data_IF_738987016297
#
_entry.id   IF_738987016297
#
_cell.length_a   1.000
_cell.length_b   1.000
_cell.length_c   1.000
_cell.angle_alpha   90.00
_cell.angle_beta   90.00
_cell.angle_gamma   90.00
#
_symmetry.space_group_name_H-M   'P 1'
#
loop_
_entity.id
_entity.type
_entity.pdbx_description
1 polymer ?
#
# COMPACT_ATOMS: atom_id res chain seq x y z
N UNK A 1 -17.23 9.40 46.66
CA UNK A 1 -16.57 8.20 45.08
C UNK A 1 -16.58 6.79 45.77
N UNK A 2 -16.92 6.35 45.30
CA UNK A 2 -17.57 4.57 46.10
C UNK A 2 -16.14 4.03 45.15
N UNK A 3 -15.11 3.25 45.78
CA UNK A 3 -14.39 2.24 45.43
C UNK A 3 -15.05 0.72 44.78
N UNK A 4 -14.82 0.63 43.13
CA UNK A 4 -15.10 -0.12 42.65
C UNK A 4 -14.35 -1.46 41.94
N UNK A 5 -13.68 -2.48 42.62
CA UNK A 5 -12.56 -2.66 42.07
C UNK A 5 -13.43 -3.83 40.64
N UNK A 6 -14.41 -3.95 39.86
CA UNK A 6 -14.80 -4.50 39.34
C UNK A 6 -14.01 -3.52 38.20
N UNK A 7 -14.18 -2.23 38.33
CA UNK A 7 -13.08 -1.34 37.41
C UNK A 7 -12.11 -1.39 36.65
N UNK A 8 -10.95 -1.90 37.89
CA UNK A 8 -9.89 -2.90 37.52
C UNK A 8 -9.85 -3.59 36.74
N UNK A 9 -10.69 -4.34 37.19
CA UNK A 9 -10.88 -5.99 36.00
C UNK A 9 -11.08 -5.32 34.93
N UNK A 10 -12.23 -4.99 34.69
CA UNK A 10 -12.25 -4.45 33.16
C UNK A 10 -11.09 -3.92 32.48
N UNK A 11 -10.41 -2.88 33.58
CA UNK A 11 -9.66 -2.30 32.68
C UNK A 11 -7.97 -3.54 32.34
N UNK A 12 -8.00 -4.29 32.99
CA UNK A 12 -7.34 -5.31 32.68
C UNK A 12 -7.54 -6.00 31.88
N UNK A 13 -8.81 -6.83 31.28
CA UNK A 13 -9.19 -7.31 30.20
C UNK A 13 -9.72 -6.58 28.95
N UNK A 14 -9.27 -5.37 29.18
CA UNK A 14 -9.27 -4.59 27.67
C UNK A 14 -8.11 -4.26 27.32
N UNK A 15 -6.77 -3.93 28.55
CA UNK A 15 -5.51 -4.31 28.18
C UNK A 15 -5.17 -5.64 27.30
N UNK A 16 -5.60 -6.85 27.56
CA UNK A 16 -5.10 -8.05 27.18
C UNK A 16 -5.97 -8.60 25.90
N UNK A 17 -7.54 -7.82 25.35
CA UNK A 17 -7.94 -7.17 24.42
C UNK A 17 -6.95 -6.75 23.31
N UNK A 18 -7.07 -5.31 23.83
CA UNK A 18 -6.00 -4.38 23.06
C UNK A 18 -4.45 -5.46 22.30
N UNK A 19 -3.97 -5.66 23.60
CA UNK A 19 -2.59 -6.71 23.03
C UNK A 19 -2.61 -7.38 21.89
N UNK A 20 -3.84 -8.72 22.06
CA UNK A 20 -4.11 -9.60 21.05
C UNK A 20 -4.45 -9.14 19.74
N UNK A 21 -5.58 -7.68 19.90
CA UNK A 21 -5.61 -7.06 18.45
C UNK A 21 -4.26 -6.65 17.96
N UNK A 22 -3.61 -5.97 18.65
CA UNK A 22 -2.54 -5.34 18.12
C UNK A 22 -1.33 -6.28 17.55
N UNK A 23 -1.25 -7.69 18.31
CA UNK A 23 -0.21 -8.51 17.85
C UNK A 23 -1.47 -8.95 16.01
N UNK A 24 -2.25 -9.51 16.02
CA UNK A 24 -3.17 -9.50 14.99
C UNK A 24 -2.99 -8.77 13.81
N UNK A 25 -3.12 -7.32 14.15
CA UNK A 25 -2.73 -5.93 13.32
C UNK A 25 -1.25 -6.16 12.70
N UNK A 26 -0.44 -6.71 13.78
CA UNK A 26 0.88 -6.48 12.99
C UNK A 26 1.70 -7.63 12.16
N UNK A 27 0.49 -8.72 12.29
CA UNK A 27 0.96 -10.15 11.51
C UNK A 27 -0.04 -9.26 10.63
N UNK A 28 -0.75 -8.82 10.19
CA UNK A 28 -1.71 -8.31 8.57
C UNK A 28 -1.13 -6.82 8.11
N UNK A 29 0.15 -6.55 8.93
CA UNK A 29 1.42 -5.44 7.94
C UNK A 29 2.19 -5.73 7.73
N UNK A 30 2.68 -6.94 8.09
CA UNK A 30 4.13 -7.73 7.93
C UNK A 30 3.70 -7.27 6.22
N UNK A 31 5.32 -7.08 5.67
CA UNK A 31 5.49 -6.69 4.46
C UNK A 31 6.52 -7.67 4.25
N UNK A 32 6.08 -8.25 2.62
CA UNK A 32 6.95 -9.18 1.77
C UNK A 32 8.21 -8.90 1.35
N UNK A 33 8.33 -7.62 1.34
CA UNK A 33 9.18 -6.21 0.52
C UNK A 33 9.40 -5.61 1.13
N UNK A 34 11.18 -5.13 1.49
CA UNK A 34 11.46 -4.60 2.46
C UNK A 34 12.66 -3.30 1.85
N UNK A 35 12.95 -3.83 0.81
CA UNK A 35 14.04 -2.94 -0.25
C UNK A 35 13.27 -2.20 -1.05
N UNK A 36 13.52 -0.63 -0.37
CA UNK A 36 12.97 -0.07 -1.16
C UNK A 36 13.70 0.53 -2.45
N UNK A 37 14.74 0.12 -2.29
CA UNK A 37 15.91 0.42 -3.65
C UNK A 37 15.10 -0.50 -5.08
N UNK A 38 14.24 -1.34 -4.94
CA UNK A 38 13.31 -1.69 -5.77
C UNK A 38 11.72 -1.24 -6.74
N UNK A 39 11.70 -0.17 -5.63
CA UNK A 39 10.40 0.66 -6.19
C UNK A 39 11.27 1.43 -7.82
N UNK A 40 12.22 1.85 -8.11
CA UNK A 40 12.18 2.04 -9.31
C UNK A 40 12.05 1.11 -10.56
N UNK A 41 12.64 -0.02 -10.28
CA UNK A 41 12.24 -1.85 -11.07
C UNK A 41 10.89 -1.82 -11.16
N UNK A 42 9.73 -1.67 -9.87
CA UNK A 42 8.88 -1.69 -10.22
C UNK A 42 8.12 -0.93 -11.10
N UNK A 43 8.47 0.12 -10.81
CA UNK A 43 7.99 1.15 -11.54
C UNK A 43 7.96 0.54 -13.48
N UNK A 44 9.20 0.56 -13.54
CA UNK A 44 9.62 0.06 -14.79
C UNK A 44 8.77 -1.13 -15.39
N UNK A 45 8.55 -2.45 -14.41
CA UNK A 45 7.48 -3.39 -15.02
C UNK A 45 6.29 -2.77 -15.15
N UNK A 46 5.76 -1.70 -14.35
CA UNK A 46 4.59 -1.50 -13.92
C UNK A 46 4.60 -0.65 -15.57
N UNK A 47 5.52 -0.02 -15.95
CA UNK A 47 5.22 0.48 -17.29
C UNK A 47 5.43 0.26 -19.00
N UNK A 48 6.40 -1.55 -18.46
CA UNK A 48 6.47 -2.11 -19.57
C UNK A 48 5.24 -3.22 -20.00
N UNK A 49 4.46 -3.25 -18.72
CA UNK A 49 2.80 -4.36 -18.48
C UNK A 49 1.89 -3.20 -19.04
N UNK A 50 1.68 -2.17 -19.13
CA UNK A 50 1.08 -1.18 -19.42
C UNK A 50 1.44 -1.35 -21.34
N UNK A 51 2.29 -0.74 -21.68
CA UNK A 51 3.00 -0.86 -22.96
C UNK A 51 2.30 -2.18 -23.70
N UNK A 52 2.72 -2.76 -22.95
CA UNK A 52 2.75 -4.71 -23.18
C UNK A 52 0.85 -5.17 -23.60
N UNK A 53 -0.11 -4.02 -22.82
CA UNK A 53 -1.78 -4.50 -23.53
C UNK A 53 -2.31 -3.56 -24.05
N UNK A 54 -1.10 -2.64 -24.65
CA UNK A 54 -1.35 -1.65 -25.75
C UNK A 54 -2.68 -0.30 -25.64
N UNK A 55 -3.04 -0.53 -23.86
CA UNK A 55 -3.64 0.70 -23.78
C UNK A 55 -2.57 1.49 -23.99
N UNK A 56 -2.80 2.18 -24.51
CA UNK A 56 -2.21 3.43 -24.94
C UNK A 56 -2.25 4.35 -24.00
N UNK A 57 -1.40 4.34 -22.49
CA UNK A 57 -1.95 5.29 -21.59
C UNK A 57 -0.79 5.61 -21.33
N UNK A 58 -1.17 6.90 -21.39
CA UNK A 58 -0.15 8.23 -20.83
C UNK A 58 -0.29 7.14 -19.23
N UNK A 59 0.90 6.92 -19.34
CA UNK A 59 1.22 6.38 -17.84
C UNK A 59 1.40 7.61 -16.72
N UNK A 60 1.41 8.27 -16.86
CA UNK A 60 1.37 9.65 -16.10
C UNK A 60 -0.29 10.13 -15.98
N UNK A 61 -1.10 9.28 -16.28
CA UNK A 61 -2.21 9.70 -16.03
C UNK A 61 -2.75 9.58 -14.50
N UNK A 62 -3.92 10.38 -14.10
CA UNK A 62 -3.65 10.49 -12.37
C UNK A 62 -4.51 9.07 -12.03
N UNK A 63 -4.94 8.14 -13.44
CA UNK A 63 -5.98 6.98 -12.87
C UNK A 63 -4.72 5.91 -12.87
N UNK A 64 -3.78 6.21 -13.59
CA UNK A 64 -2.33 5.00 -13.55
C UNK A 64 -1.71 4.97 -12.44
N UNK A 65 -1.44 6.64 -12.30
CA UNK A 65 -0.53 6.91 -11.24
C UNK A 65 -1.20 6.16 -9.74
N UNK A 66 -2.81 6.30 -9.22
CA UNK A 66 -2.85 6.09 -8.73
C UNK A 66 -3.22 4.21 -8.61
N UNK A 67 -3.06 3.55 -9.75
CA UNK A 67 -2.89 2.28 -9.41
C UNK A 67 -1.58 1.63 -8.79
N UNK A 68 -0.29 2.50 -9.61
CA UNK A 68 0.72 2.35 -8.95
C UNK A 68 1.17 2.77 -7.36
N UNK A 69 0.59 3.76 -7.23
CA UNK A 69 0.48 4.28 -5.46
C UNK A 69 0.20 3.18 -5.00
N UNK A 70 -1.32 2.41 -5.12
CA UNK A 70 -1.86 1.40 -4.56
C UNK A 70 -0.64 0.16 -4.12
N UNK A 71 -0.20 -0.50 -5.20
CA UNK A 71 0.61 -1.72 -5.60
C UNK A 71 1.85 -1.49 -4.57
N UNK A 72 2.66 0.15 -4.63
CA UNK A 72 3.18 0.67 -3.68
C UNK A 72 2.96 1.11 -2.03
N UNK A 73 1.89 0.93 -2.18
CA UNK A 73 1.42 0.69 -0.61
C UNK A 73 0.68 -0.61 -0.19
N UNK A 74 0.57 -1.19 -0.89
CA UNK A 74 0.52 -2.99 -0.38
C UNK A 74 1.86 -3.36 0.07
N UNK A 75 2.72 -3.33 -1.21
CA UNK A 75 4.00 -3.88 -1.08
C UNK A 75 4.98 -3.32 0.29
N UNK A 76 5.49 -2.26 0.20
CA UNK A 76 5.94 -1.61 1.38
C UNK A 76 5.00 -1.12 2.54
N UNK A 77 3.84 -0.59 2.55
CA UNK A 77 2.96 -0.11 3.33
C UNK A 77 1.60 0.07 3.96
N UNK A 78 1.30 -1.50 3.64
CA UNK A 78 0.04 -1.68 3.53
C UNK A 78 -0.93 -0.96 4.77
N UNK A 79 -0.64 -0.92 6.25
CA UNK A 79 -1.41 -0.13 6.99
C UNK A 79 -1.75 1.17 6.47
N UNK A 80 -0.93 2.07 5.72
CA UNK A 80 -1.72 3.43 5.28
C UNK A 80 -2.87 3.09 4.53
N UNK A 81 -3.11 1.75 3.55
CA UNK A 81 -4.52 1.27 3.06
C UNK A 81 -5.63 1.29 4.10
N UNK A 82 -5.39 0.97 5.27
CA UNK A 82 -5.77 0.95 6.21
C UNK A 82 -6.42 1.71 6.67
N UNK A 83 -5.53 3.16 6.69
CA UNK A 83 -5.58 4.51 7.26
C UNK A 83 -4.63 4.95 8.52
N UNK A 84 -3.50 3.92 8.57
CA UNK A 84 -2.51 4.07 9.30
C UNK A 84 -1.29 5.25 8.47
N UNK A 85 -0.28 5.61 9.25
CA UNK A 85 0.71 6.79 8.57
C UNK A 85 1.80 5.76 7.85
N UNK A 86 2.26 6.43 6.59
CA UNK A 86 2.95 5.90 5.51
C UNK A 86 4.34 5.72 6.46
N UNK A 87 4.98 4.35 5.62
CA UNK A 87 6.11 4.01 5.92
C UNK A 87 7.08 5.67 5.44
N UNK A 88 8.20 5.59 6.90
CA UNK A 88 9.15 6.72 6.62
C UNK A 88 10.05 6.66 5.17
N UNK A 89 9.75 7.57 4.24
CA UNK A 89 10.57 8.04 3.27
C UNK A 89 9.84 7.20 1.91
N UNK A 90 8.84 6.95 2.42
CA UNK A 90 7.85 6.49 1.01
C UNK A 90 7.46 7.14 0.03
N UNK A 91 6.85 8.25 1.21
CA UNK A 91 5.95 9.42 0.26
C UNK A 91 6.99 10.17 -0.53
N UNK A 92 8.63 10.46 -0.32
CA UNK A 92 9.25 10.97 -0.97
C UNK A 92 9.75 10.13 -2.54
N UNK A 93 9.89 8.95 -2.07
CA UNK A 93 10.32 7.90 -2.89
C UNK A 93 9.06 7.48 -3.96
N UNK A 94 7.77 7.77 -3.33
CA UNK A 94 7.15 7.70 -4.12
C UNK A 94 6.65 9.12 -5.52
N UNK A 95 7.56 10.05 -4.98
CA UNK A 95 7.36 11.63 -5.83
C UNK A 95 8.06 11.80 -6.38
N UNK A 96 8.98 11.29 -6.02
CA UNK A 96 10.82 11.33 -6.87
C UNK A 96 10.48 10.30 -8.31
N UNK A 97 10.12 9.00 -8.44
CA UNK A 97 9.89 8.11 -9.13
C UNK A 97 8.63 8.62 -10.11
N UNK A 98 7.48 8.95 -9.60
CA UNK A 98 6.38 9.98 -10.19
C UNK A 98 6.80 11.17 -10.98
N UNK A 99 7.45 12.04 -10.81
CA UNK A 99 7.69 13.38 -11.05
C UNK A 99 6.91 14.28 -10.25
N UNK A 100 6.39 13.90 -8.82
CA UNK A 100 5.51 14.81 -8.78
C UNK A 100 6.18 15.82 -7.62
N UNK A 101 5.94 17.00 -7.58
CA UNK A 101 6.65 18.20 -6.77
C UNK A 101 6.14 18.26 -5.87
N UNK A 102 4.84 17.88 -5.13
CA UNK A 102 4.06 18.29 -3.86
C UNK A 102 3.87 17.10 -3.26
N UNK A 103 4.20 17.04 -2.53
CA UNK A 103 4.19 15.66 -1.55
C UNK A 103 2.87 16.01 -1.21
N UNK A 104 2.15 16.69 -0.61
CA UNK A 104 0.46 16.49 -0.53
C UNK A 104 -0.70 15.59 -1.38
N UNK A 105 0.08 15.82 -2.93
CA UNK A 105 -0.80 15.23 -3.81
C UNK A 105 -0.67 14.10 -3.75
N UNK A 106 0.95 13.22 -3.30
CA UNK A 106 0.93 11.83 -2.99
C UNK A 106 -0.20 11.51 -1.68
N UNK A 107 -0.21 12.39 -0.61
CA UNK A 107 -1.18 12.29 0.28
C UNK A 107 -2.82 12.34 -0.09
N UNK A 108 -3.39 12.99 -0.94
CA UNK A 108 -4.59 13.06 -1.95
C UNK A 108 -4.50 12.17 -2.30
N UNK A 109 -3.93 11.45 -3.01
CA UNK A 109 -4.01 10.17 -4.00
C UNK A 109 -4.55 8.93 -2.90
N UNK A 110 -3.71 9.29 -2.01
CA UNK A 110 -3.92 7.85 -0.87
C UNK A 110 -5.23 7.71 -0.22
N UNK A 111 -5.56 8.95 -0.15
CA UNK A 111 -6.96 9.24 0.84
C UNK A 111 -8.37 8.58 -0.30
N UNK A 112 -7.92 8.44 -1.92
CA UNK A 112 -8.92 7.85 -2.68
C UNK A 112 -8.73 7.23 -3.11
N UNK A 113 -7.81 5.44 -3.16
CA UNK A 113 -7.30 4.74 -4.11
C UNK A 113 -8.38 3.54 -3.08
N UNK A 114 -8.07 3.88 -2.03
CA UNK A 114 -9.04 2.64 -1.50
C UNK A 114 -10.57 3.01 -1.39
N UNK A 115 -10.81 4.15 -1.48
CA UNK A 115 -12.16 4.01 -1.67
C UNK A 115 -12.67 3.71 -3.64
N UNK A 116 -11.67 4.31 -4.70
CA UNK A 116 -11.67 3.27 -5.71
C UNK A 116 -11.44 1.90 -5.86
N UNK A 117 -10.91 1.06 -5.22
CA UNK A 117 -10.73 0.03 -5.08
C UNK A 117 -12.11 -0.92 -4.69
N UNK A 118 -12.34 -0.57 -3.81
CA UNK A 118 -13.50 -0.57 -2.85
C UNK A 118 -15.08 -0.52 -4.03
N UNK A 119 -15.20 0.21 -4.77
CA UNK A 119 -16.34 0.73 -5.10
C UNK A 119 -16.38 0.84 -6.98
N UNK A 120 -15.51 0.48 -7.50
CA UNK A 120 -15.16 0.26 -8.91
C UNK A 120 -14.36 -1.01 -9.29
N UNK A 121 -14.91 -2.03 -10.14
CA UNK A 121 -14.84 -3.56 -10.32
C UNK A 121 -13.53 -3.44 -11.22
N UNK A 122 -13.32 -2.11 -11.78
CA UNK A 122 -12.42 -2.06 -13.33
C UNK A 122 -11.59 -1.87 -12.17
N UNK A 123 -11.12 -0.99 -11.60
CA UNK A 123 -10.01 -0.58 -10.57
C UNK A 123 -9.43 -1.73 -9.90
N UNK A 124 -10.03 -2.24 -9.32
CA UNK A 124 -9.53 -3.67 -8.14
C UNK A 124 -9.19 -4.45 -9.02
N UNK A 125 -9.96 -4.69 -10.52
CA UNK A 125 -9.39 -6.33 -11.00
C UNK A 125 -7.99 -5.96 -11.68
N UNK A 126 -8.09 -4.44 -12.68
CA UNK A 126 -6.53 -4.05 -13.03
C UNK A 126 -5.66 -4.30 -12.13
N UNK A 127 -5.75 -3.42 -10.55
CA UNK A 127 -4.74 -3.17 -9.48
C UNK A 127 -4.51 -5.05 -9.26
N UNK A 128 -5.40 -5.98 -9.23
CA UNK A 128 -5.48 -6.99 -8.87
C UNK A 128 -4.14 -7.88 -10.07
N UNK A 129 -4.97 -7.48 -11.28
CA UNK A 129 -3.80 -8.03 -12.76
C UNK A 129 -2.34 -7.71 -12.56
N UNK A 130 -1.83 -6.03 -12.91
CA UNK A 130 -0.39 -5.37 -12.78
C UNK A 130 0.03 -6.40 -11.42
N UNK A 131 -0.52 -6.41 -10.23
CA UNK A 131 0.26 -7.06 -8.98
C UNK A 131 0.97 -7.95 -9.19
N UNK A 132 -0.33 -9.28 -9.72
CA UNK A 132 0.28 -10.73 -9.76
C UNK A 132 1.69 -10.22 -11.09
N UNK A 133 1.68 -9.69 -11.92
CA UNK A 133 2.30 -9.81 -13.37
C UNK A 133 3.68 -9.20 -12.66
N UNK A 134 3.74 -8.13 -11.71
CA UNK A 134 4.53 -7.36 -10.93
C UNK A 134 5.45 -8.51 -10.45
N UNK A 135 4.81 -8.86 -9.40
CA UNK A 135 5.68 -9.83 -8.51
C UNK A 135 6.19 -11.07 -9.55
N UNK A 136 5.01 -11.73 -10.30
CA UNK A 136 5.96 -12.63 -11.36
C UNK A 136 7.38 -12.46 -12.19
N UNK A 137 6.82 -11.27 -12.51
CA UNK A 137 8.30 -10.62 -13.11
C UNK A 137 9.76 -10.47 -12.34
N UNK A 138 9.27 -9.75 -11.16
CA UNK A 138 10.46 -10.04 -9.95
C UNK A 138 11.17 -10.71 -9.51
N UNK A 139 10.24 -12.10 -9.44
CA UNK A 139 10.62 -13.24 -9.36
C UNK A 139 11.74 -13.76 -10.45
N UNK A 140 11.12 -13.57 -11.59
CA UNK A 140 11.95 -14.03 -12.66
C UNK A 140 13.12 -13.47 -13.11
N UNK A 141 12.78 -12.31 -12.42
CA UNK A 141 14.25 -11.89 -12.74
C UNK A 141 15.28 -11.95 -11.65
N UNK A 142 14.86 -12.21 -9.97
CA UNK A 142 15.72 -13.42 -9.37
C UNK A 142 15.54 -11.82 -8.40
N UNK A 143 14.96 -10.81 -8.08
CA UNK A 143 15.34 -9.65 -7.25
C UNK A 143 13.98 -9.88 -6.02
N UNK A 144 13.52 -10.53 -6.05
CA UNK A 144 12.81 -11.23 -4.62
C UNK A 144 12.60 -12.90 -5.26
N UNK A 145 12.03 -13.17 -3.90
CA UNK A 145 11.62 -14.89 -3.64
C UNK A 145 10.52 -15.23 -4.17
#
# INVERSE_FOLDING_TARGET
MEFNFDKIIRIKKIRIEKSELSDEENKLTTTSITDKSLIPEIYNVFRELLDERGCAPNIESVIQRKKFIFIILYLFSPSTLAGGKMASGLRDDLADILGIYSKSTISDNCSDIVFLYQNYADFSDDIAWLYNRIVERLKEKGLIK
#
